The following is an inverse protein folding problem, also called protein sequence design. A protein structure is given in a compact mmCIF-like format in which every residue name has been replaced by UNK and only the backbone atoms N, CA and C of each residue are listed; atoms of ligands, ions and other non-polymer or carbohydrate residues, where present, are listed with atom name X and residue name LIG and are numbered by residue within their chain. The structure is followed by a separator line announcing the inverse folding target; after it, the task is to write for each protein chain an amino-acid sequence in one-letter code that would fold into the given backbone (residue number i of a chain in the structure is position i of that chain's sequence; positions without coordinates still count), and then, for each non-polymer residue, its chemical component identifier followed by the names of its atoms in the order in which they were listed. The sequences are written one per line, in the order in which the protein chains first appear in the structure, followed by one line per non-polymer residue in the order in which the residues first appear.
data_IF_364744021680
#
_entry.id   IF_364744021680
#
_cell.length_a   1.000
_cell.length_b   1.000
_cell.length_c   1.000
_cell.angle_alpha   90.00
_cell.angle_beta   90.00
_cell.angle_gamma   90.00
#
_symmetry.space_group_name_H-M   'P 1'
#
loop_
_entity.id
_entity.type
_entity.pdbx_description
1 polymer ?
#
# COMPACT_ATOMS: atom_id res chain seq x y z
N UNK A 1 37.56 -18.60 6.75
CA UNK A 1 35.78 -18.04 6.31
C UNK A 1 35.18 -17.67 7.96
N UNK A 2 35.51 -16.50 8.11
CA UNK A 2 34.79 -15.78 8.99
C UNK A 2 33.61 -15.99 9.96
N UNK A 3 32.84 -15.88 11.03
CA UNK A 3 31.96 -16.67 11.56
C UNK A 3 30.81 -16.02 11.34
N UNK A 4 31.23 -14.18 11.07
CA UNK A 4 30.33 -13.06 10.61
C UNK A 4 29.17 -13.72 9.09
N UNK A 5 30.37 -13.88 8.32
CA UNK A 5 29.66 -14.70 6.76
C UNK A 5 28.77 -15.57 7.21
N UNK A 6 29.10 -16.41 8.00
CA UNK A 6 28.27 -17.87 8.12
C UNK A 6 26.98 -17.51 8.68
N UNK A 7 26.84 -16.42 9.58
CA UNK A 7 25.61 -15.79 10.50
C UNK A 7 24.76 -14.87 9.26
N UNK A 8 25.75 -14.10 8.21
CA UNK A 8 24.71 -13.02 7.34
C UNK A 8 24.29 -14.43 6.24
N UNK A 9 24.43 -15.13 5.98
CA UNK A 9 24.17 -16.58 4.83
C UNK A 9 23.17 -16.84 5.72
N UNK A 10 22.64 -17.28 7.04
CA UNK A 10 22.15 -18.16 7.74
C UNK A 10 20.94 -17.20 7.34
N UNK A 11 21.03 -15.53 8.08
CA UNK A 11 19.64 -14.73 8.12
C UNK A 11 19.01 -14.41 7.01
N UNK A 12 20.13 -14.63 6.02
CA UNK A 12 19.35 -14.38 4.18
C UNK A 12 18.64 -15.43 3.76
N UNK A 13 19.25 -16.69 4.15
CA UNK A 13 17.98 -18.12 4.12
C UNK A 13 16.83 -17.64 4.56
N UNK A 14 16.87 -17.22 6.29
CA UNK A 14 15.57 -17.33 6.37
C UNK A 14 14.70 -16.56 5.88
N UNK A 15 15.24 -15.27 5.98
CA UNK A 15 14.37 -13.88 4.92
C UNK A 15 13.86 -14.84 3.43
N UNK A 16 14.62 -15.26 3.16
CA UNK A 16 13.95 -16.29 1.87
C UNK A 16 12.86 -17.25 1.97
N UNK A 17 13.06 -17.97 3.08
CA UNK A 17 11.88 -18.88 3.54
C UNK A 17 10.60 -18.23 4.08
N UNK A 18 10.90 -17.55 4.59
CA UNK A 18 9.40 -16.57 4.82
C UNK A 18 8.87 -16.02 3.53
N UNK A 19 9.77 -15.33 2.83
CA UNK A 19 9.12 -14.80 1.53
C UNK A 19 8.66 -16.33 0.95
N UNK A 20 8.94 -17.23 0.51
CA UNK A 20 8.57 -18.01 0.56
C UNK A 20 6.88 -18.96 0.67
N UNK A 21 7.29 -19.04 1.81
CA UNK A 21 6.10 -18.95 3.05
C UNK A 21 4.89 -18.18 2.40
N UNK A 22 5.38 -17.26 2.55
CA UNK A 22 4.12 -15.50 2.55
C UNK A 22 3.62 -15.94 0.85
N UNK A 23 4.47 -16.15 0.14
CA UNK A 23 3.89 -16.50 -1.25
C UNK A 23 3.35 -17.04 -1.52
N UNK A 24 3.43 -18.53 -0.99
CA UNK A 24 2.16 -19.92 -1.08
C UNK A 24 0.92 -19.50 -0.34
N UNK A 25 1.06 -18.78 0.45
CA UNK A 25 -0.11 -18.76 0.99
C UNK A 25 -0.97 -17.50 0.13
N UNK A 26 -0.41 -16.45 -0.50
CA UNK A 26 -0.69 -15.48 -1.91
C UNK A 26 -1.49 -16.23 -2.86
N UNK A 27 -0.11 -17.48 -3.63
CA UNK A 27 -1.28 -17.97 -4.10
C UNK A 27 -2.37 -19.10 -3.75
N UNK A 28 -2.33 -19.40 -2.25
CA UNK A 28 -3.78 -20.56 -2.06
C UNK A 28 -4.70 -19.49 -1.93
N UNK A 29 -4.77 -18.17 -1.45
CA UNK A 29 -5.74 -17.08 -1.27
C UNK A 29 -6.12 -17.15 -2.31
N UNK A 30 -5.68 -16.71 -4.17
CA UNK A 30 -6.03 -16.37 -5.06
C UNK A 30 -6.95 -17.54 -5.48
N UNK A 31 -7.42 -18.84 -5.26
CA UNK A 31 -7.73 -19.75 -5.77
C UNK A 31 -8.95 -19.75 -4.83
N UNK A 32 -9.13 -19.67 -3.61
CA UNK A 32 -10.13 -19.87 -2.89
C UNK A 32 -11.31 -18.53 -2.98
N UNK A 33 -10.70 -17.73 -3.65
CA UNK A 33 -11.77 -16.38 -3.55
C UNK A 33 -12.97 -17.13 -4.85
N UNK A 34 -14.39 -17.02 -3.98
CA UNK A 34 -15.30 -16.20 -5.13
C UNK A 34 -14.99 -14.93 -4.68
N UNK A 35 -15.37 -14.46 -6.15
CA UNK A 35 -15.60 -12.96 -6.72
C UNK A 35 -15.94 -12.04 -5.71
N UNK A 36 -15.20 -11.77 -4.52
CA UNK A 36 -15.23 -10.49 -3.61
C UNK A 36 -14.64 -9.59 -4.85
N UNK A 37 -15.66 -8.17 -5.32
CA UNK A 37 -14.74 -7.36 -6.27
C UNK A 37 -13.80 -6.36 -5.85
N UNK A 38 -13.71 -5.95 -4.29
CA UNK A 38 -13.10 -5.69 -3.93
C UNK A 38 -11.63 -5.32 -4.43
N UNK A 39 -11.53 -4.06 -4.59
CA UNK A 39 -9.83 -4.20 -5.32
C UNK A 39 -8.78 -3.22 -4.26
N UNK A 40 -7.96 -3.30 -4.18
CA UNK A 40 -6.86 -2.70 -3.68
C UNK A 40 -5.97 -2.00 -4.69
N UNK A 41 -6.32 -1.18 -4.81
CA UNK A 41 -4.70 -0.36 -5.47
C UNK A 41 -3.72 0.35 -5.25
N UNK A 42 -2.52 -0.16 -5.11
CA UNK A 42 -1.16 0.60 -4.81
C UNK A 42 -0.90 1.71 -5.55
N UNK A 43 -0.90 2.94 -5.30
CA UNK A 43 -0.09 3.83 -6.01
C UNK A 43 1.33 4.22 -5.25
N UNK A 44 2.89 3.91 -6.28
CA UNK A 44 4.06 4.17 -5.84
C UNK A 44 4.05 5.66 -6.67
N UNK A 45 4.38 6.84 -5.83
CA UNK A 45 4.06 8.12 -6.51
C UNK A 45 5.45 8.49 -6.31
N UNK A 46 6.43 8.28 -7.67
CA UNK A 46 7.51 8.65 -7.57
C UNK A 46 7.63 10.30 -8.13
N UNK A 47 6.77 10.81 -8.96
CA UNK A 47 6.22 11.81 -9.98
C UNK A 47 4.91 12.50 -9.83
N UNK A 48 4.65 13.54 -10.10
CA UNK A 48 2.91 13.59 -10.53
C UNK A 48 2.34 12.76 -11.62
N UNK A 49 2.90 11.88 -12.30
CA UNK A 49 2.23 11.88 -13.69
C UNK A 49 1.07 10.33 -13.36
N UNK A 50 0.93 10.32 -12.21
CA UNK A 50 -0.31 8.89 -11.95
C UNK A 50 -1.28 9.55 -10.94
N UNK A 51 -1.16 10.86 -10.98
CA UNK A 51 -2.17 11.54 -10.44
C UNK A 51 -3.69 11.27 -10.81
N UNK A 52 -3.77 11.51 -11.97
CA UNK A 52 -5.34 11.26 -12.73
C UNK A 52 -6.25 10.13 -12.54
N UNK A 53 -4.88 8.94 -12.53
CA UNK A 53 -4.69 7.64 -12.39
C UNK A 53 -5.17 7.50 -11.19
N UNK A 54 -4.90 8.19 -9.75
CA UNK A 54 -5.24 7.77 -8.43
C UNK A 54 -7.00 8.54 -8.89
N UNK A 55 -7.11 9.64 -9.15
CA UNK A 55 -8.52 10.02 -8.82
C UNK A 55 -9.65 9.01 -9.93
N UNK A 56 -9.27 8.73 -10.80
CA UNK A 56 -10.29 7.96 -11.17
C UNK A 56 -10.74 6.51 -10.24
N UNK A 57 -9.48 5.65 -9.88
CA UNK A 57 -9.71 4.89 -9.09
C UNK A 57 -10.61 5.62 -7.40
N UNK A 58 -10.13 6.65 -6.92
CA UNK A 58 -11.19 7.09 -5.86
C UNK A 58 -12.73 7.27 -5.88
N UNK A 59 -12.94 7.60 -7.43
CA UNK A 59 -14.12 8.13 -7.99
C UNK A 59 -14.86 6.28 -7.70
N UNK A 60 -14.28 4.80 -8.09
CA UNK A 60 -14.72 3.58 -8.41
C UNK A 60 -15.24 2.60 -7.08
N UNK A 61 -15.03 3.58 -5.88
CA UNK A 61 -15.51 3.48 -4.66
C UNK A 61 -13.94 2.21 -4.14
N UNK A 62 -13.41 1.68 -4.13
CA UNK A 62 -12.11 1.38 -3.64
C UNK A 62 -10.86 1.40 -3.12
N UNK A 63 -10.13 0.48 -2.46
CA UNK A 63 -9.75 0.47 -1.08
C UNK A 63 -7.80 1.02 -1.82
N UNK A 64 -7.43 2.29 -1.44
CA UNK A 64 -6.08 2.48 -2.12
C UNK A 64 -4.98 3.11 -1.04
N UNK A 65 -3.81 2.78 -1.50
CA UNK A 65 -2.54 2.93 -0.99
C UNK A 65 -1.97 3.46 -1.95
N UNK A 66 -1.41 4.94 -1.15
CA UNK A 66 -0.22 5.49 -2.10
C UNK A 66 1.06 5.99 -1.37
N UNK A 67 2.18 5.23 -1.87
CA UNK A 67 3.38 6.14 -1.29
C UNK A 67 3.80 7.17 -1.75
N UNK A 68 4.49 7.61 -1.08
CA UNK A 68 4.65 9.12 -1.57
C UNK A 68 5.96 9.85 -1.18
N UNK A 69 6.65 8.71 -1.24
CA UNK A 69 8.51 8.22 -0.97
C UNK A 69 9.11 9.74 -1.70
N UNK A 70 8.50 9.30 -3.17
CA UNK A 70 9.05 10.39 -4.61
C UNK A 70 8.81 11.99 -4.55
N UNK A 71 8.38 12.53 -4.06
CA UNK A 71 6.96 13.53 -4.34
C UNK A 71 7.81 14.49 -3.39
N UNK A 72 7.96 15.69 -3.70
CA UNK A 72 8.91 16.68 -3.19
C UNK A 72 8.38 17.50 -1.95
N UNK A 73 8.08 18.70 -1.24
CA UNK A 73 7.46 18.96 -0.38
C UNK A 73 6.59 19.91 -0.71
N UNK A 74 6.64 20.68 -1.77
CA UNK A 74 5.42 21.51 -2.37
C UNK A 74 4.58 20.55 -3.14
N UNK A 75 5.04 19.54 -3.62
CA UNK A 75 4.41 18.54 -4.80
C UNK A 75 3.20 17.87 -3.96
N UNK A 76 3.60 17.10 -2.62
CA UNK A 76 3.19 16.50 -1.84
C UNK A 76 2.12 17.66 -0.73
N UNK A 77 2.60 19.03 -0.31
CA UNK A 77 1.51 20.04 -0.20
C UNK A 77 0.35 20.06 -1.26
N UNK A 78 0.36 20.13 -2.15
CA UNK A 78 -0.31 20.36 -3.27
C UNK A 78 -1.30 18.88 -3.57
N UNK A 79 -0.56 17.82 -3.41
CA UNK A 79 -1.22 16.57 -3.33
C UNK A 79 -2.20 16.15 -2.20
N UNK A 80 -1.70 16.95 -1.05
CA UNK A 80 -2.46 16.21 0.19
C UNK A 80 -3.91 17.72 0.12
N UNK A 81 -3.62 18.55 -0.14
CA UNK A 81 -5.10 19.52 -0.55
C UNK A 81 -5.51 19.44 -1.41
N UNK A 82 -5.67 19.06 -2.72
CA UNK A 82 -6.07 18.17 -3.76
C UNK A 82 -7.20 17.03 -3.02
N UNK A 83 -6.51 16.40 -2.36
CA UNK A 83 -7.08 15.16 -2.00
C UNK A 83 -8.28 15.47 -1.11
N UNK A 84 -7.98 16.87 -0.17
CA UNK A 84 -8.76 16.96 0.96
C UNK A 84 -10.08 17.36 0.10
N UNK A 85 -9.85 18.04 -1.12
CA UNK A 85 -11.18 18.66 -1.22
C UNK A 85 -12.15 17.41 -1.94
N UNK A 86 -11.42 16.55 -2.59
CA UNK A 86 -12.23 15.30 -3.42
C UNK A 86 -12.51 14.51 -3.02
N UNK A 87 -11.96 13.88 -1.86
CA UNK A 87 -12.08 12.69 -0.92
C UNK A 87 -12.98 13.70 0.14
N UNK A 88 -13.89 14.36 0.28
CA UNK A 88 -14.38 15.09 1.18
C UNK A 88 -15.74 13.85 1.81
N UNK A 89 -15.66 12.65 1.21
CA UNK A 89 -16.42 11.61 1.87
C UNK A 89 -16.10 10.19 2.24
N UNK A 90 -14.66 9.98 1.90
CA UNK A 90 -13.84 9.22 2.27
C UNK A 90 -13.11 8.77 3.76
N UNK A 91 -12.71 8.04 4.25
CA UNK A 91 -11.76 7.99 5.20
C UNK A 91 -10.47 7.66 4.92
N UNK A 92 -9.44 8.91 5.25
CA UNK A 92 -7.76 8.93 4.76
C UNK A 92 -7.45 8.76 5.96
N UNK A 93 -6.39 7.67 6.08
CA UNK A 93 -5.26 7.33 7.08
C UNK A 93 -3.54 7.69 6.57
N UNK A 94 -3.22 8.19 7.72
CA UNK A 94 -1.51 7.84 7.49
C UNK A 94 -1.15 6.54 8.25
N UNK A 95 -1.06 5.82 7.58
CA UNK A 95 -1.10 3.95 8.02
C UNK A 95 1.04 4.02 8.52
N UNK A 96 1.51 4.52 7.56
CA UNK A 96 2.98 4.53 7.91
C UNK A 96 3.57 5.84 7.33
N UNK A 97 4.65 6.60 7.50
CA UNK A 97 4.94 7.44 6.90
C UNK A 97 5.94 6.91 5.90
N UNK A 98 5.95 7.46 4.59
CA UNK A 98 4.84 8.01 4.01
C UNK A 98 3.90 7.48 3.05
N UNK A 99 3.02 6.32 3.52
CA UNK A 99 2.00 5.49 3.25
C UNK A 99 1.21 6.43 3.35
N UNK A 100 -0.18 6.90 2.73
CA UNK A 100 -1.96 6.80 2.90
C UNK A 100 -1.97 5.67 2.62
N UNK A 101 -3.26 5.70 3.19
CA UNK A 101 -4.58 4.68 2.91
C UNK A 101 -6.19 5.41 3.04
N UNK A 102 -6.39 5.23 1.79
CA UNK A 102 -7.79 5.89 1.33
C UNK A 102 -8.66 4.47 1.18
N UNK A 103 -9.80 4.62 2.70
CA UNK A 103 -10.86 3.73 2.65
C UNK A 103 -12.20 4.08 2.38
N UNK A 104 -13.33 3.15 1.33
CA UNK A 104 -14.85 3.70 0.96
C UNK A 104 -14.88 3.77 2.30
N UNK A 105 -16.09 4.55 2.53
CA UNK A 105 -17.11 4.91 3.58
C UNK A 105 -17.47 3.67 4.17
N UNK A 106 -18.04 2.81 3.56
CA UNK A 106 -18.28 1.25 4.11
C UNK A 106 -17.56 0.62 4.84
N UNK A 107 -16.20 0.40 4.55
CA UNK A 107 -14.76 -0.39 4.88
C UNK A 107 -14.30 0.89 6.28
N UNK A 108 -14.12 -0.22 7.38
CA UNK A 108 -13.65 0.51 8.36
C UNK A 108 -12.17 -0.41 8.99
N UNK A 109 -10.99 0.61 9.67
CA UNK A 109 -10.03 0.30 9.66
C UNK A 109 -9.81 -0.70 11.25
N UNK A 110 -9.50 -1.39 11.42
CA UNK A 110 -9.30 -1.82 12.68
C UNK A 110 -7.70 -2.07 13.15
N UNK A 111 -7.78 -1.80 14.15
CA UNK A 111 -6.29 -1.83 14.48
C UNK A 111 -5.94 -2.64 15.59
N UNK A 112 -4.99 -3.55 15.48
CA UNK A 112 -4.65 -4.48 16.27
C UNK A 112 -3.32 -3.87 17.16
N UNK A 113 -2.89 -4.18 18.88
CA UNK A 113 -1.91 -3.83 19.18
C UNK A 113 -0.64 -5.08 19.28
#
# INVERSE_FOLDING_TARGET
MTEQQVSLDEELRMLREIENEVQSILKKSRKDRREINERVYYFKLNNLNRLDDIWKVIEEMNVILISLDGLGLNDLKNFITELKKRVSDENIYLIRWPILLILPRHMKLIIHD
#
